data_IF_920822389867
#
_entry.id   IF_920822389867
#
_cell.length_a   1.000
_cell.length_b   1.000
_cell.length_c   1.000
_cell.angle_alpha   90.00
_cell.angle_beta   90.00
_cell.angle_gamma   90.00
#
_symmetry.space_group_name_H-M   'P 1'
#
loop_
_entity.id
_entity.type
_entity.pdbx_description
1 polymer ?
#
# COMPACT_ATOMS: atom_id res chain seq x y z
N UNK A 1 -7.91 -0.87 23.27
CA UNK A 1 -8.43 -0.81 22.27
C UNK A 1 -9.06 0.80 20.91
N UNK A 2 -8.74 1.33 20.61
CA UNK A 2 -8.94 2.48 20.16
C UNK A 2 -9.22 2.34 18.97
N UNK A 3 -10.75 2.61 18.46
CA UNK A 3 -11.17 2.71 17.62
C UNK A 3 -10.74 4.33 16.90
N UNK A 4 -10.36 4.81 15.78
CA UNK A 4 -10.20 5.84 15.26
C UNK A 4 -10.93 6.88 15.82
N UNK A 5 -10.64 8.11 15.83
CA UNK A 5 -12.39 8.90 15.67
C UNK A 5 -13.25 8.83 14.36
N UNK A 6 -14.47 9.87 14.19
CA UNK A 6 -15.44 8.72 13.42
C UNK A 6 -15.03 9.87 12.41
N UNK A 7 -14.59 10.92 12.98
CA UNK A 7 -14.33 12.03 11.78
C UNK A 7 -12.75 11.99 10.76
N UNK A 8 -11.87 11.28 11.22
CA UNK A 8 -11.03 10.54 10.66
C UNK A 8 -10.94 9.40 9.54
N UNK A 9 -10.13 9.86 8.44
CA UNK A 9 -10.51 9.54 7.43
C UNK A 9 -9.00 7.92 7.65
N UNK A 10 -9.03 6.99 6.59
CA UNK A 10 -8.02 5.93 6.99
C UNK A 10 -7.76 5.71 5.38
N UNK A 11 -6.60 6.11 4.88
CA UNK A 11 -5.77 5.28 3.82
C UNK A 11 -5.15 4.36 3.93
N UNK A 12 -4.78 3.62 2.74
CA UNK A 12 -3.95 2.28 2.98
C UNK A 12 -3.19 2.50 1.31
N UNK A 13 -2.32 2.78 1.16
CA UNK A 13 -1.12 2.83 0.68
C UNK A 13 -0.89 1.63 0.06
N UNK A 14 -1.29 1.50 -1.45
CA UNK A 14 -1.29 -0.09 -2.19
C UNK A 14 0.06 0.17 -3.34
N UNK A 15 1.11 0.07 -3.48
CA UNK A 15 2.20 -0.15 -3.37
C UNK A 15 3.44 -1.37 -3.62
N UNK A 16 3.64 -1.43 -5.20
CA UNK A 16 4.77 -2.51 -5.30
C UNK A 16 6.49 -1.80 -5.17
N UNK A 17 7.02 -2.81 -4.29
CA UNK A 17 8.54 -2.80 -4.25
C UNK A 17 9.29 -2.21 -5.26
N UNK A 18 10.15 -1.16 -5.53
CA UNK A 18 10.73 -1.20 -6.71
C UNK A 18 12.22 -1.66 -6.65
N UNK A 19 12.48 -2.29 -5.55
CA UNK A 19 14.18 -2.72 -5.77
C UNK A 19 13.91 -4.07 -4.21
N UNK A 20 14.49 -5.45 -4.38
CA UNK A 20 14.43 -6.35 -3.16
C UNK A 20 14.80 -5.75 -2.02
N UNK A 21 15.75 -4.82 -1.91
CA UNK A 21 16.71 -4.08 -0.84
C UNK A 21 15.69 -3.21 -0.07
N UNK A 22 14.70 -2.55 -0.87
CA UNK A 22 14.13 -1.16 -0.28
C UNK A 22 12.69 -1.32 -1.10
N UNK A 23 11.81 -0.74 -0.50
CA UNK A 23 10.46 -0.34 -1.21
C UNK A 23 10.50 0.95 -2.29
N UNK A 24 10.74 1.90 -1.77
CA UNK A 24 11.05 2.84 -2.47
C UNK A 24 12.35 3.81 -2.21
N UNK A 25 13.82 3.23 -2.83
CA UNK A 25 14.68 4.08 -2.55
C UNK A 25 14.54 5.53 -3.21
N UNK A 26 14.30 5.93 -4.56
CA UNK A 26 14.12 7.18 -4.30
C UNK A 26 13.10 8.30 -4.23
N UNK A 27 12.15 7.57 -3.12
CA UNK A 27 11.00 8.23 -2.41
C UNK A 27 9.74 8.81 -3.39
N UNK A 28 9.61 8.13 -4.95
CA UNK A 28 9.04 8.15 -5.32
C UNK A 28 7.93 8.00 -5.73
N UNK A 29 7.23 6.98 -5.02
CA UNK A 29 6.17 6.31 -4.55
C UNK A 29 5.95 7.48 -3.55
N UNK A 30 6.11 7.79 -1.96
CA UNK A 30 5.99 8.39 -1.17
C UNK A 30 5.58 9.76 -1.74
N UNK A 31 5.96 10.29 -2.35
CA UNK A 31 5.85 11.71 -2.99
C UNK A 31 4.23 11.51 -4.05
N UNK A 32 4.20 10.78 -4.71
CA UNK A 32 2.79 10.34 -5.65
C UNK A 32 1.96 9.85 -4.37
N UNK A 33 2.21 9.05 -3.69
CA UNK A 33 1.59 9.19 -2.44
C UNK A 33 0.80 10.76 -1.67
N UNK A 34 1.45 11.17 -1.76
CA UNK A 34 1.32 12.58 -0.83
C UNK A 34 0.78 13.55 -1.58
N UNK A 35 0.68 13.23 -3.04
CA UNK A 35 0.01 14.24 -4.03
C UNK A 35 -1.07 13.72 -4.16
N UNK A 36 -1.67 12.46 -4.21
CA UNK A 36 -2.86 11.60 -3.51
C UNK A 36 -3.52 12.08 -2.94
N UNK A 37 -2.87 11.80 -1.49
CA UNK A 37 -3.89 12.72 -0.02
C UNK A 37 -4.01 14.09 -0.54
N UNK A 38 -3.24 14.98 -0.94
CA UNK A 38 -3.70 16.25 -0.96
C UNK A 38 -4.59 16.48 -1.87
N UNK A 39 -4.37 15.53 -2.87
CA UNK A 39 -5.73 15.73 -4.22
C UNK A 39 -7.40 15.60 -3.58
N UNK A 40 -7.16 14.43 -2.80
CA UNK A 40 -8.03 13.95 -1.81
C UNK A 40 -8.59 14.77 -0.55
N UNK A 41 -7.53 15.96 -0.36
CA UNK A 41 -7.40 17.06 0.65
C UNK A 41 -7.07 16.30 1.82
N UNK A 42 -6.59 15.66 2.16
CA UNK A 42 -6.02 14.70 3.30
C UNK A 42 -6.15 15.59 4.14
N UNK A 43 -5.92 15.23 5.84
CA UNK A 43 -6.26 16.36 6.53
C UNK A 43 -4.67 15.72 7.88
N UNK A 44 -4.26 16.30 8.53
CA UNK A 44 -2.91 16.07 9.71
C UNK A 44 -3.30 15.21 11.08
N UNK A 45 -4.91 15.00 10.95
CA UNK A 45 -5.73 13.95 11.57
C UNK A 45 -5.99 12.51 11.35
N UNK A 46 -5.79 12.31 9.89
CA UNK A 46 -6.12 11.61 9.18
C UNK A 46 -4.70 10.22 8.93
N UNK A 47 -5.37 8.83 9.29
CA UNK A 47 -4.52 7.73 9.50
C UNK A 47 -4.16 7.15 7.69
N UNK A 48 -3.15 6.82 7.79
CA UNK A 48 -2.44 6.42 6.67
C UNK A 48 -1.27 5.48 6.89
N UNK A 49 -1.65 3.70 6.49
CA UNK A 49 -1.25 2.93 6.70
C UNK A 49 -0.50 2.83 5.54
N UNK A 50 1.17 2.24 5.45
CA UNK A 50 1.92 1.95 4.25
C UNK A 50 2.42 0.77 4.75
N UNK A 51 2.38 -0.27 3.98
CA UNK A 51 2.79 -1.54 4.51
C UNK A 51 4.44 -0.96 3.74
N UNK A 52 5.06 -0.91 4.33
CA UNK A 52 6.38 -1.13 4.83
C UNK A 52 7.05 -2.15 5.73
N UNK A 53 6.76 -3.55 5.27
CA UNK A 53 6.60 -4.72 6.11
C UNK A 53 7.99 -4.47 6.37
N UNK A 54 8.03 -4.64 8.12
CA UNK A 54 9.03 -4.24 9.12
C UNK A 54 10.26 -5.92 8.59
N UNK A 55 10.72 -6.30 7.45
CA UNK A 55 11.52 -6.56 6.89
C UNK A 55 13.08 -6.48 7.76
N UNK A 56 13.54 -7.37 8.07
CA UNK A 56 14.88 -7.20 7.99
C UNK A 56 15.58 -6.55 6.83
N UNK A 57 16.41 -6.30 7.02
CA UNK A 57 16.64 -5.07 5.52
C UNK A 57 18.89 -5.62 5.62
N UNK A 58 19.58 -5.22 4.44
CA UNK A 58 20.74 -6.06 4.31
C UNK A 58 21.37 -5.08 5.27
N UNK A 59 22.83 -5.53 5.53
CA UNK A 59 22.97 -7.10 5.59
C UNK A 59 22.76 -8.14 6.45
N UNK A 60 22.13 -9.06 5.61
CA UNK A 60 21.67 -10.28 6.41
C UNK A 60 22.19 -10.78 7.18
N UNK A 61 21.99 -11.65 8.38
CA UNK A 61 22.30 -13.31 8.61
C UNK A 61 21.21 -14.06 8.10
N UNK A 62 22.12 -15.08 8.23
CA UNK A 62 21.44 -16.43 7.70
C UNK A 62 20.08 -16.39 8.49
N UNK A 63 19.79 -16.35 9.69
CA UNK A 63 18.56 -16.20 10.39
C UNK A 63 17.50 -15.28 9.86
N UNK A 64 18.08 -13.82 9.26
CA UNK A 64 17.19 -12.91 8.82
C UNK A 64 16.82 -12.96 7.39
N UNK A 65 17.23 -13.38 6.76
CA UNK A 65 17.56 -13.78 5.62
C UNK A 65 16.16 -15.04 5.68
N UNK A 66 16.48 -16.01 6.08
CA UNK A 66 15.34 -16.96 6.17
C UNK A 66 13.64 -16.75 6.75
N UNK A 67 13.70 -15.56 7.64
CA UNK A 67 12.62 -14.93 8.15
C UNK A 67 12.06 -14.26 7.36
N UNK A 68 12.86 -13.12 6.35
CA UNK A 68 12.59 -12.53 5.28
C UNK A 68 11.82 -13.21 4.15
N UNK A 69 12.74 -14.87 4.03
CA UNK A 69 11.89 -15.41 2.85
C UNK A 69 10.41 -15.95 3.07
N UNK A 70 10.27 -16.47 4.60
CA UNK A 70 8.95 -17.04 4.64
C UNK A 70 8.01 -15.87 4.94
N UNK A 71 7.99 -14.26 5.74
CA UNK A 71 7.24 -13.21 5.55
C UNK A 71 6.82 -13.37 4.07
N UNK A 72 7.90 -12.82 3.30
CA UNK A 72 7.62 -12.77 1.93
C UNK A 72 6.22 -13.79 0.68
N UNK A 73 6.82 -15.11 1.28
CA UNK A 73 5.92 -16.12 1.25
C UNK A 73 4.28 -15.84 1.65
N UNK A 74 4.07 -15.63 3.01
CA UNK A 74 3.17 -15.77 3.50
C UNK A 74 2.29 -14.23 3.77
N UNK A 75 2.93 -13.50 3.65
CA UNK A 75 1.65 -12.07 3.29
C UNK A 75 0.45 -12.11 2.89
N UNK A 76 -0.35 -12.69 3.71
CA UNK A 76 -1.95 -12.24 3.17
C UNK A 76 -2.30 -10.86 4.17
N UNK A 77 -2.98 -10.00 2.99
CA UNK A 77 -3.24 -8.70 3.91
C UNK A 77 -4.72 -8.72 3.95
N UNK A 78 -5.58 -8.48 4.60
CA UNK A 78 -7.06 -8.20 4.51
C UNK A 78 -7.91 -6.93 5.72
N UNK A 79 -8.39 -6.15 4.75
CA UNK A 79 -8.38 -4.83 5.06
C UNK A 79 -10.20 -4.74 5.66
N UNK A 80 -9.94 -5.17 6.98
CA UNK A 80 -11.56 -5.57 7.45
C UNK A 80 -12.31 -4.37 8.17
N UNK A 81 -12.09 -3.44 7.87
CA UNK A 81 -12.42 -1.88 8.18
C UNK A 81 -12.94 -1.01 7.30
N UNK A 82 -14.85 -1.02 7.28
CA UNK A 82 -15.05 -0.45 6.04
C UNK A 82 -15.03 1.10 5.75
N UNK A 83 -14.46 1.88 6.46
CA UNK A 83 -13.64 3.43 6.24
C UNK A 83 -12.64 3.19 5.60
N UNK A 84 -11.92 2.72 5.49
CA UNK A 84 -10.66 2.58 4.70
C UNK A 84 -11.00 2.44 3.27
N UNK A 85 -10.29 3.57 2.72
CA UNK A 85 -10.21 4.43 1.89
C UNK A 85 -8.49 3.68 0.95
N UNK A 86 -8.62 3.37 -0.22
CA UNK A 86 -7.13 2.71 -0.92
C UNK A 86 -6.74 3.71 -1.84
N UNK A 87 -5.24 4.08 -1.42
CA UNK A 87 -4.32 4.85 -2.65
C UNK A 87 -3.75 3.76 -3.31
N UNK A 88 -4.27 3.67 -4.69
CA UNK A 88 -3.14 2.60 -5.68
C UNK A 88 -2.19 3.22 -5.91
N UNK A 89 -0.51 2.79 -5.79
CA UNK A 89 0.48 3.84 -6.03
C UNK A 89 0.75 3.05 -7.27
N UNK A 90 0.07 3.08 -8.52
CA UNK A 90 0.57 2.41 -9.73
C UNK A 90 0.98 3.82 -11.20
N UNK A 91 2.71 3.84 -10.73
CA UNK A 91 3.65 4.63 -11.73
C UNK A 91 3.59 3.89 -12.53
N UNK A 92 3.26 2.89 -13.02
CA UNK A 92 3.40 2.29 -14.38
C UNK A 92 2.29 0.93 -14.54
N UNK A 93 2.38 0.50 -15.97
CA UNK A 93 1.39 -0.92 -15.86
C UNK A 93 1.96 -2.07 -15.20
N UNK A 94 2.98 -2.39 -15.06
CA UNK A 94 3.38 -3.34 -14.36
C UNK A 94 2.84 -3.78 -13.03
N UNK A 95 1.94 -2.49 -12.36
CA UNK A 95 1.79 -3.08 -11.11
C UNK A 95 0.89 -4.04 -11.10
N UNK A 96 -0.66 -4.59 -12.08
CA UNK A 96 -1.12 -5.42 -12.12
C UNK A 96 -0.63 -6.58 -12.49
N UNK A 97 1.03 -7.35 -12.61
CA UNK A 97 1.30 -8.21 -13.20
C UNK A 97 2.08 -9.69 -12.22
N UNK A 98 1.15 -8.79 -10.61
CA UNK A 98 1.46 -9.57 -9.58
C UNK A 98 0.09 -10.21 -9.02
N UNK A 99 0.03 -11.23 -8.55
CA UNK A 99 -1.31 -11.69 -8.83
C UNK A 99 -1.75 -10.71 -7.85
N UNK A 100 -1.33 -10.79 -6.28
CA UNK A 100 -1.99 -10.20 -5.04
C UNK A 100 -2.31 -9.29 -5.17
N UNK A 101 -1.67 -8.28 -6.09
CA UNK A 101 -2.10 -7.09 -6.63
C UNK A 101 -3.28 -6.98 -6.92
N UNK A 102 -3.83 -7.73 -8.18
CA UNK A 102 -4.81 -7.61 -9.04
C UNK A 102 -5.89 -8.38 -8.06
N UNK A 103 -5.71 -9.51 -7.22
CA UNK A 103 -5.97 -9.85 -5.97
C UNK A 103 -7.02 -8.74 -5.05
N UNK A 104 -6.18 -8.20 -4.68
CA UNK A 104 -6.27 -6.74 -3.72
C UNK A 104 -6.81 -6.00 -4.33
N UNK A 105 -6.82 -5.81 -5.83
CA UNK A 105 -7.58 -4.40 -6.39
C UNK A 105 -9.16 -4.54 -6.54
N UNK A 106 -9.08 -6.20 -6.88
CA UNK A 106 -10.51 -7.14 -7.04
C UNK A 106 -11.21 -6.46 -6.04
N UNK A 107 -10.66 -6.95 -4.75
CA UNK A 107 -11.33 -7.19 -3.59
C UNK A 107 -11.66 -5.46 -3.18
N UNK A 108 -10.96 -4.75 -3.55
CA UNK A 108 -10.67 -3.11 -2.91
C UNK A 108 -12.04 -2.36 -3.79
N UNK A 109 -12.27 -2.84 -5.12
CA UNK A 109 -13.14 -2.33 -6.19
C UNK A 109 -14.48 -2.86 -5.97
N UNK A 110 -14.93 -3.57 -4.92
CA UNK A 110 -16.75 -4.41 -4.36
C UNK A 110 -16.59 -3.77 -2.98
N UNK A 111 -15.10 -3.50 -2.01
CA UNK A 111 -15.66 -3.26 -0.35
C UNK A 111 -15.19 -1.72 -0.05
N UNK A 112 -14.54 -1.10 -0.49
CA UNK A 112 -13.86 -0.15 -0.27
C UNK A 112 -13.86 1.07 -1.80
N UNK A 113 -13.59 2.32 -1.01
CA UNK A 113 -13.48 3.38 -2.27
C UNK A 113 -11.59 3.45 -2.52
N UNK A 114 -11.85 3.33 -4.02
CA UNK A 114 -10.24 3.63 -4.41
C UNK A 114 -10.00 5.18 -4.88
N UNK A 115 -9.35 5.91 -4.16
CA UNK A 115 -9.01 7.39 -4.01
C UNK A 115 -8.38 7.37 -5.46
N UNK A 116 -8.20 7.30 -6.38
CA UNK A 116 -7.36 7.54 -7.17
C UNK A 116 -7.61 7.00 -8.44
N UNK A 117 -8.97 6.59 -8.26
CA UNK A 117 -10.00 5.00 -9.53
C UNK A 117 -10.01 5.92 -10.81
N UNK A 118 -10.18 6.98 -11.14
CA UNK A 118 -9.64 8.14 -12.13
C UNK A 118 -8.61 8.22 -13.29
N UNK A 119 -7.09 8.13 -12.84
CA UNK A 119 -5.82 7.48 -13.15
C UNK A 119 -5.71 6.52 -13.84
N UNK A 120 -5.70 7.02 -14.82
CA UNK A 120 -5.34 6.33 -16.48
C UNK A 120 -5.15 4.66 -15.95
N UNK A 121 -3.83 4.11 -15.25
CA UNK A 121 -3.14 3.38 -14.90
C UNK A 121 -4.25 2.54 -14.26
N UNK A 122 -4.72 3.16 -13.36
CA UNK A 122 -5.72 2.10 -12.60
C UNK A 122 -6.98 2.41 -12.94
N UNK A 123 -7.68 2.93 -14.13
CA UNK A 123 -8.84 2.77 -15.12
C UNK A 123 -9.18 1.82 -16.27
N UNK A 124 -7.46 1.46 -16.42
CA UNK A 124 -7.57 0.45 -17.29
C UNK A 124 -7.77 -0.99 -16.73
#
# INVERSE_FOLDING_TARGET
VGAPPQHVRLYCASFKWSSEDHADPSGVRVKYLVTKLNEDNAFDDDMVFVDWASFFQPPWTEADRMTFERAVKGIDMIYAYHRIQQVVVALNADYFQRAWRLHDFSLLSFSQRIVNSSDEIVSA
#
